data_IF_795235815375
#
_entry.id   IF_795235815375
#
_cell.length_a   1.000
_cell.length_b   1.000
_cell.length_c   1.000
_cell.angle_alpha   90.00
_cell.angle_beta   90.00
_cell.angle_gamma   90.00
#
_symmetry.space_group_name_H-M   'P 1'
#
loop_
_entity.id
_entity.type
_entity.pdbx_description
1 polymer ?
#
# COMPACT_ATOMS: atom_id res chain seq x y z
N UNK A 1 1.29 1.55 -33.87
CA UNK A 1 0.21 0.66 -33.68
C UNK A 1 -0.29 0.11 -32.61
N UNK A 2 -1.53 0.96 -31.72
CA UNK A 2 -1.55 0.09 -30.61
C UNK A 2 -2.75 -0.85 -30.84
N UNK A 3 -1.70 -2.06 -30.44
CA UNK A 3 -2.53 -3.83 -30.78
C UNK A 3 -3.78 -4.07 -29.49
N UNK A 4 -5.39 -4.11 -29.82
CA UNK A 4 -6.15 -4.33 -29.45
C UNK A 4 -6.19 -5.86 -28.93
N UNK A 5 -6.02 -5.65 -28.22
CA UNK A 5 -5.91 -7.69 -27.55
C UNK A 5 -7.56 -7.47 -27.18
N UNK A 6 -8.56 -8.61 -27.70
CA UNK A 6 -9.90 -8.63 -27.36
C UNK A 6 -9.53 -9.44 -26.06
N UNK A 7 -10.78 -9.03 -25.13
CA UNK A 7 -11.48 -9.66 -24.06
C UNK A 7 -12.09 -10.91 -24.66
N UNK A 8 -11.80 -11.93 -25.04
CA UNK A 8 -12.23 -13.35 -25.55
C UNK A 8 -11.87 -14.25 -25.16
N UNK A 9 -12.36 -15.09 -24.54
CA UNK A 9 -11.85 -16.26 -24.19
C UNK A 9 -11.42 -16.60 -22.35
N UNK A 10 -12.13 -16.97 -21.87
CA UNK A 10 -11.66 -17.30 -20.72
C UNK A 10 -11.12 -18.95 -20.22
N UNK A 11 -9.48 -18.95 -20.21
CA UNK A 11 -9.06 -20.05 -20.75
C UNK A 11 -9.75 -21.31 -19.43
N UNK A 12 -9.98 -22.37 -20.26
CA UNK A 12 -10.34 -23.43 -19.34
C UNK A 12 -9.35 -23.80 -18.53
N UNK A 13 -10.22 -23.70 -17.29
CA UNK A 13 -9.41 -23.75 -15.79
C UNK A 13 -9.10 -25.33 -16.13
N UNK A 14 -7.30 -25.64 -15.92
CA UNK A 14 -7.01 -26.98 -15.86
C UNK A 14 -7.47 -28.03 -15.00
N UNK A 15 -8.00 -28.88 -15.58
CA UNK A 15 -8.35 -30.45 -14.96
C UNK A 15 -7.77 -30.27 -13.31
N UNK A 16 -6.68 -30.40 -13.22
CA UNK A 16 -5.89 -30.24 -12.05
C UNK A 16 -6.07 -29.12 -10.88
N UNK A 17 -6.99 -28.49 -11.37
CA UNK A 17 -7.70 -27.04 -10.22
C UNK A 17 -9.13 -27.08 -10.43
N UNK A 18 -9.64 -28.16 -11.05
CA UNK A 18 -11.17 -28.26 -11.20
C UNK A 18 -11.68 -28.25 -9.89
N UNK A 19 -11.49 -28.91 -9.00
CA UNK A 19 -12.33 -29.32 -7.52
C UNK A 19 -11.59 -28.23 -7.09
N UNK A 20 -10.60 -27.39 -6.71
CA UNK A 20 -9.89 -26.27 -6.18
C UNK A 20 -11.16 -25.22 -6.87
N UNK A 21 -12.12 -24.85 -8.21
CA UNK A 21 -12.62 -24.14 -8.56
C UNK A 21 -13.93 -24.32 -7.92
N UNK A 22 -14.39 -25.84 -8.10
CA UNK A 22 -15.40 -26.00 -7.68
C UNK A 22 -15.76 -25.35 -6.13
N UNK A 23 -15.03 -25.55 -4.93
CA UNK A 23 -15.14 -25.42 -3.72
C UNK A 23 -14.87 -24.31 -3.47
N UNK A 24 -14.17 -23.11 -4.45
CA UNK A 24 -14.54 -21.64 -4.47
C UNK A 24 -16.02 -21.38 -4.94
N UNK A 25 -16.38 -21.98 -5.47
CA UNK A 25 -17.85 -21.76 -6.14
C UNK A 25 -18.15 -21.56 -7.52
N UNK A 26 -17.34 -21.85 -8.10
CA UNK A 26 -17.28 -21.89 -9.37
C UNK A 26 -16.38 -20.80 -10.16
N UNK A 27 -16.33 -20.91 -11.61
CA UNK A 27 -15.21 -19.88 -12.17
C UNK A 27 -16.63 -18.74 -11.98
N UNK A 28 -17.50 -18.54 -12.50
CA UNK A 28 -18.19 -17.16 -12.55
C UNK A 28 -18.16 -16.03 -11.07
N UNK A 29 -18.10 -17.03 -9.88
CA UNK A 29 -18.14 -16.68 -8.78
C UNK A 29 -16.86 -15.87 -8.57
N UNK A 30 -15.73 -16.61 -8.80
CA UNK A 30 -14.42 -16.10 -8.67
C UNK A 30 -14.23 -14.22 -9.45
N UNK A 31 -14.79 -15.02 -10.75
CA UNK A 31 -14.66 -13.49 -11.68
C UNK A 31 -15.55 -12.37 -11.24
N UNK A 32 -16.75 -12.53 -10.60
CA UNK A 32 -17.60 -11.51 -10.50
C UNK A 32 -17.00 -10.77 -8.53
N UNK A 33 -16.17 -11.93 -8.35
CA UNK A 33 -15.51 -11.42 -7.06
C UNK A 33 -14.28 -10.58 -6.93
N UNK A 34 -13.83 -10.41 -8.42
CA UNK A 34 -13.12 -9.72 -8.78
C UNK A 34 -13.27 -7.96 -8.73
N UNK A 35 -12.09 -7.24 -7.64
CA UNK A 35 -12.70 -5.47 -7.81
C UNK A 35 -12.60 -5.72 -9.31
N UNK A 36 -12.88 -3.97 -9.36
CA UNK A 36 -13.01 -3.46 -10.52
C UNK A 36 -11.70 -2.91 -10.82
N UNK A 37 -11.34 -2.83 -12.33
CA UNK A 37 -10.09 -2.13 -12.68
C UNK A 37 -8.87 -1.00 -11.93
N UNK A 38 -10.09 -0.06 -11.65
CA UNK A 38 -10.28 1.45 -10.52
C UNK A 38 -9.52 0.85 -9.37
N UNK A 39 -10.10 -0.02 -8.72
CA UNK A 39 -9.71 -0.30 -7.47
C UNK A 39 -8.34 -1.31 -7.82
N UNK A 40 -8.15 -2.40 -8.44
CA UNK A 40 -7.37 -2.62 -8.71
C UNK A 40 -5.93 -1.90 -8.42
N UNK A 41 -6.32 -0.67 -9.78
CA UNK A 41 -5.29 0.56 -10.16
C UNK A 41 -4.87 0.90 -8.49
N UNK A 42 -5.86 1.37 -7.96
CA UNK A 42 -5.55 2.05 -6.72
C UNK A 42 -4.85 1.35 -5.75
N UNK A 43 -5.42 0.28 -5.41
CA UNK A 43 -4.29 -1.06 -4.63
C UNK A 43 -3.00 -1.30 -5.13
N UNK A 44 -2.56 -1.00 -6.59
CA UNK A 44 -1.21 -1.41 -7.12
C UNK A 44 -0.33 -0.49 -7.14
N UNK A 45 -0.96 1.03 -6.67
CA UNK A 45 -0.11 2.83 -6.24
C UNK A 45 0.04 2.47 -4.87
N UNK A 46 -0.98 1.97 -3.85
CA UNK A 46 -0.77 2.07 -2.58
C UNK A 46 0.84 0.90 -2.36
N UNK A 47 0.53 -0.24 -3.52
CA UNK A 47 1.85 -1.46 -2.93
C UNK A 47 3.18 -0.94 -3.12
N UNK A 48 2.63 -0.35 -4.60
CA UNK A 48 4.34 0.13 -5.20
C UNK A 48 4.84 1.35 -4.45
N UNK A 49 3.92 2.12 -3.52
CA UNK A 49 4.60 3.30 -2.57
C UNK A 49 4.65 2.25 -1.53
N UNK A 50 4.50 1.14 -0.85
CA UNK A 50 4.84 0.65 0.53
C UNK A 50 6.39 -0.22 -0.36
N UNK A 51 6.33 -0.95 -0.80
CA UNK A 51 7.38 -1.70 -1.49
C UNK A 51 8.71 -1.21 -1.48
N UNK A 52 9.22 -0.17 0.19
CA UNK A 52 10.55 -0.28 -0.03
C UNK A 52 10.33 -0.12 1.80
N UNK A 53 11.83 -0.55 2.15
CA UNK A 53 12.04 -0.62 3.43
C UNK A 53 12.33 0.61 3.91
N UNK A 54 12.62 1.82 3.23
CA UNK A 54 12.44 3.09 3.56
C UNK A 54 11.59 3.65 4.18
N UNK A 55 10.63 3.74 3.04
CA UNK A 55 9.09 3.73 3.45
C UNK A 55 8.19 3.27 4.32
N UNK A 56 8.72 2.14 4.48
CA UNK A 56 8.09 1.17 5.52
C UNK A 56 8.45 1.53 7.08
N UNK A 57 10.13 1.84 7.19
CA UNK A 57 10.32 2.61 8.11
C UNK A 57 9.78 3.76 8.71
N UNK A 58 9.39 4.69 7.62
CA UNK A 58 9.27 6.09 7.91
C UNK A 58 7.47 6.19 8.55
N UNK A 59 6.53 4.68 7.71
CA UNK A 59 5.26 4.81 8.45
C UNK A 59 5.66 4.16 9.72
N UNK A 60 6.45 3.10 10.38
CA UNK A 60 6.47 2.42 11.60
C UNK A 60 6.69 4.20 12.53
N UNK A 61 7.39 5.00 12.40
CA UNK A 61 8.16 6.09 12.98
C UNK A 61 6.31 7.14 12.98
N UNK A 62 5.67 7.16 12.05
CA UNK A 62 4.56 7.78 12.34
C UNK A 62 3.68 7.32 13.08
N UNK A 63 3.73 5.94 12.56
CA UNK A 63 2.68 4.86 13.41
C UNK A 63 2.65 5.37 14.82
N UNK A 64 4.22 5.74 15.82
CA UNK A 64 4.64 5.92 16.84
C UNK A 64 3.99 7.49 16.84
N UNK A 65 4.16 8.49 16.26
CA UNK A 65 4.11 9.91 16.75
C UNK A 65 4.20 10.59 14.98
N UNK A 66 3.52 11.91 15.58
CA UNK A 66 3.16 12.88 14.36
C UNK A 66 4.16 13.69 14.19
N UNK A 67 5.60 13.38 13.65
CA UNK A 67 6.78 14.49 13.11
C UNK A 67 6.40 15.60 11.91
N UNK A 68 7.56 16.11 11.90
CA UNK A 68 8.07 17.07 10.95
C UNK A 68 9.28 16.24 10.49
N UNK A 69 9.92 16.23 9.01
CA UNK A 69 10.96 15.82 8.88
C UNK A 69 12.70 15.97 9.21
N UNK A 70 12.42 17.13 9.78
CA UNK A 70 13.65 17.20 10.53
C UNK A 70 13.98 15.80 12.01
N UNK A 71 12.78 15.88 12.80
CA UNK A 71 12.73 14.95 13.53
C UNK A 71 12.41 13.36 13.04
N UNK A 72 11.79 13.15 11.83
CA UNK A 72 12.46 11.91 11.21
C UNK A 72 14.04 11.82 10.73
N UNK A 73 14.46 12.69 10.48
CA UNK A 73 15.90 12.92 10.21
C UNK A 73 17.00 12.21 11.10
N UNK A 74 16.75 12.78 12.64
CA UNK A 74 17.08 12.25 13.58
C UNK A 74 16.81 10.88 13.62
N UNK A 75 15.74 10.11 13.96
CA UNK A 75 15.16 8.80 13.84
C UNK A 75 16.25 7.85 12.34
N UNK A 76 16.29 8.17 11.62
CA UNK A 76 16.19 7.71 10.10
C UNK A 76 18.08 7.79 9.84
N UNK A 77 18.75 9.07 10.05
CA UNK A 77 20.23 9.03 9.71
C UNK A 77 19.83 9.60 8.24
N UNK A 78 18.89 9.30 7.69
CA UNK A 78 18.60 10.37 6.44
C UNK A 78 18.90 11.90 6.18
N UNK A 79 19.54 12.16 4.62
CA UNK A 79 19.36 13.79 4.45
C UNK A 79 17.84 14.24 4.32
N UNK A 80 17.44 15.39 4.44
CA UNK A 80 16.01 15.81 4.84
C UNK A 80 15.35 15.61 3.36
N UNK A 81 16.52 15.82 1.91
CA UNK A 81 15.45 15.95 1.03
C UNK A 81 15.54 14.59 0.49
N UNK A 82 15.92 13.64 0.88
CA UNK A 82 15.48 12.25 1.27
C UNK A 82 14.25 11.34 1.91
N UNK A 83 14.40 12.26 3.05
CA UNK A 83 12.91 12.01 3.63
C UNK A 83 11.61 12.60 2.69
N UNK A 84 11.68 13.75 2.39
CA UNK A 84 10.69 14.79 1.54
C UNK A 84 10.46 13.84 0.72
N UNK A 85 11.29 13.44 -0.56
CA UNK A 85 10.98 12.39 -1.40
C UNK A 85 9.93 11.29 -1.29
N UNK A 86 10.60 11.08 -0.26
CA UNK A 86 9.99 9.44 0.71
C UNK A 86 8.34 9.77 0.69
N UNK A 87 8.11 11.09 1.80
CA UNK A 87 7.05 11.62 2.27
C UNK A 87 6.44 11.89 0.75
N UNK A 88 6.63 12.43 0.01
CA UNK A 88 5.82 12.83 -1.30
C UNK A 88 4.86 11.60 -2.05
N UNK A 89 5.87 10.54 -2.00
CA UNK A 89 5.59 9.24 -2.78
C UNK A 89 4.09 8.40 -1.36
N UNK A 90 5.03 8.83 -0.62
CA UNK A 90 3.96 8.38 0.75
C UNK A 90 2.00 8.82 0.34
N UNK A 91 2.66 10.45 0.27
CA UNK A 91 1.05 11.47 0.18
C UNK A 91 0.32 11.30 -1.31
N UNK A 92 1.09 10.88 -1.96
CA UNK A 92 0.43 11.26 -3.42
C UNK A 92 -0.25 9.50 -3.02
N UNK A 93 0.41 8.37 -2.27
CA UNK A 93 -0.86 6.86 -2.14
C UNK A 93 -1.46 7.04 -1.20
N UNK A 94 -1.88 8.60 -0.72
CA UNK A 94 -2.80 8.65 0.44
C UNK A 94 -2.49 8.15 1.92
N UNK A 95 -1.79 7.32 2.12
CA UNK A 95 -0.82 6.95 3.41
C UNK A 95 -0.31 7.74 4.70
N UNK A 96 -0.01 8.97 4.28
CA UNK A 96 0.56 9.94 5.10
C UNK A 96 -0.18 11.24 4.29
N UNK A 97 -0.59 12.08 5.71
CA UNK A 97 -1.00 13.44 5.39
C UNK A 97 -0.53 14.22 6.23
N UNK A 98 0.28 16.03 5.55
CA UNK A 98 0.53 16.86 6.29
C UNK A 98 -0.31 17.97 7.00
N UNK A 99 0.40 18.57 7.90
CA UNK A 99 -0.01 20.09 8.34
C UNK A 99 0.44 20.74 9.05
N UNK A 100 0.42 22.24 8.94
CA UNK A 100 1.15 23.07 9.97
C UNK A 100 0.53 23.50 11.29
N UNK A 101 1.61 22.85 11.62
CA UNK A 101 2.08 23.72 13.56
C UNK A 101 3.04 24.70 13.25
N UNK A 102 2.35 25.21 14.11
CA UNK A 102 3.16 27.06 14.08
C UNK A 102 4.36 27.22 13.16
N UNK A 103 5.97 26.87 13.21
CA UNK A 103 6.64 27.00 11.97
C UNK A 103 6.71 25.62 11.49
N UNK A 104 6.45 24.69 11.70
CA UNK A 104 6.46 23.20 11.23
C UNK A 104 5.48 22.50 9.81
N UNK A 105 5.89 21.71 9.12
CA UNK A 105 5.06 20.60 8.40
C UNK A 105 5.19 19.43 9.57
N UNK A 106 4.06 18.75 10.01
CA UNK A 106 3.94 17.88 10.79
C UNK A 106 3.41 16.85 9.90
N UNK A 107 3.77 15.72 10.01
CA UNK A 107 3.43 14.49 8.89
C UNK A 107 2.47 13.45 9.82
N UNK A 108 1.40 12.86 9.59
CA UNK A 108 0.86 11.97 10.51
C UNK A 108 0.13 10.52 9.26
N UNK A 109 -0.10 9.86 9.78
CA UNK A 109 -0.73 8.34 9.17
C UNK A 109 -2.08 9.34 8.64
N UNK A 110 -2.72 8.44 7.84
CA UNK A 110 -4.80 8.90 7.10
C UNK A 110 -4.60 7.74 7.83
N UNK A 111 -6.26 7.62 7.62
CA UNK A 111 -6.93 6.17 7.83
C UNK A 111 -6.18 4.88 7.11
N UNK A 112 -6.21 5.42 6.06
CA UNK A 112 -5.41 4.13 5.20
C UNK A 112 -4.31 3.48 5.86
N UNK A 113 -3.53 4.73 6.13
CA UNK A 113 -2.21 4.61 6.77
C UNK A 113 -1.83 4.00 7.91
N UNK A 114 -2.88 3.80 8.51
CA UNK A 114 -3.23 3.11 10.04
C UNK A 114 -3.42 2.06 9.23
N UNK A 115 -4.56 1.94 8.66
CA UNK A 115 -4.99 0.38 8.67
C UNK A 115 -4.10 -0.34 7.76
N UNK A 116 -3.30 -0.12 7.39
CA UNK A 116 -2.18 -0.78 6.54
C UNK A 116 -1.39 -1.14 7.96
N UNK A 117 -0.39 -0.46 9.03
CA UNK A 117 0.17 -0.61 9.75
C UNK A 117 -0.64 -2.13 10.89
N UNK A 118 -1.92 -1.54 11.49
CA UNK A 118 -2.58 -2.38 12.16
C UNK A 118 -2.86 -3.66 11.18
N UNK A 119 -2.90 -4.10 10.28
CA UNK A 119 -2.53 -5.46 8.91
C UNK A 119 -1.63 -5.94 9.45
N UNK A 120 -0.45 -5.48 9.51
CA UNK A 120 0.98 -6.12 9.38
C UNK A 120 1.02 -6.56 10.87
N UNK A 121 0.92 -5.56 12.02
CA UNK A 121 1.17 -6.16 13.07
C UNK A 121 0.52 -7.36 13.65
N UNK A 122 -0.51 -7.59 12.98
CA UNK A 122 -1.06 -9.35 13.64
C UNK A 122 0.04 -10.39 13.23
N UNK A 123 1.18 -10.11 12.04
CA UNK A 123 2.07 -10.77 12.01
C UNK A 123 3.17 -11.16 12.27
N UNK A 124 3.53 -9.81 13.21
CA UNK A 124 4.79 -9.18 13.51
C UNK A 124 4.67 -9.33 14.92
N UNK A 125 3.53 -9.46 16.09
CA UNK A 125 3.42 -9.41 17.81
C UNK A 125 4.73 -10.14 18.34
N UNK A 126 5.22 -11.00 17.81
CA UNK A 126 6.04 -12.34 18.03
C UNK A 126 7.75 -12.07 17.82
N UNK A 127 7.84 -10.49 18.17
CA UNK A 127 9.44 -9.85 17.44
C UNK A 127 9.89 -8.80 18.55
N UNK A 128 9.39 -8.73 20.10
CA UNK A 128 10.22 -8.50 20.82
C UNK A 128 10.09 -9.17 21.82
#
# INVERSE_FOLDING_TARGET
MCGSETFDGIPEVPDEVGGMVERAGGIDKIVRGLPSEDVLTEKCQIFAALSSSVRLRIMYILAGADLCPSAIKVLTGMSESRISYHLDILEGAGLVKHGPWRRWRIYSLTEEGRAFMYASERSDANAI
#
